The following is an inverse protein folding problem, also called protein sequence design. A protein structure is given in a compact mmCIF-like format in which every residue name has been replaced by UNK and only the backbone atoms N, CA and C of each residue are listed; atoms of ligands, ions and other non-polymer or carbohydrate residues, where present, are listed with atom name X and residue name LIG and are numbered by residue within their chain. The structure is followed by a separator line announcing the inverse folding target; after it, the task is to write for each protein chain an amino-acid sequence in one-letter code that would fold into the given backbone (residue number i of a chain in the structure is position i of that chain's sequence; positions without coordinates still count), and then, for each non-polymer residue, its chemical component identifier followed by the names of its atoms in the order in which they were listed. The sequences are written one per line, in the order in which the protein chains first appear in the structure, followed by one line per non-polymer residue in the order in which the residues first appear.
data_IF_786255279641
#
_entry.id   IF_786255279641
#
_cell.length_a   1.000
_cell.length_b   1.000
_cell.length_c   1.000
_cell.angle_alpha   90.00
_cell.angle_beta   90.00
_cell.angle_gamma   90.00
#
_symmetry.space_group_name_H-M   'P 1'
#
loop_
_entity.id
_entity.type
_entity.pdbx_description
1 polymer ?
#
# COMPACT_ATOMS: atom_id res chain seq x y z
N UNK A 1 -6.48 -5.67 -13.85
CA UNK A 1 -4.98 -6.00 -12.73
C UNK A 1 -4.96 -4.54 -12.50
N UNK A 2 -4.09 -3.77 -11.43
CA UNK A 2 -4.25 -2.83 -10.83
C UNK A 2 -2.73 -2.36 -10.48
N UNK A 3 -2.27 -1.22 -10.74
CA UNK A 3 -0.85 -0.22 -10.59
C UNK A 3 -1.74 0.21 -8.39
N UNK A 4 -0.56 -0.23 -7.67
CA UNK A 4 -0.46 0.34 -6.50
C UNK A 4 0.59 1.79 -6.10
N UNK A 5 0.67 2.68 -5.91
CA UNK A 5 1.84 3.88 -5.76
C UNK A 5 1.12 4.44 -4.65
N UNK A 6 2.51 5.34 -4.09
CA UNK A 6 1.93 6.08 -2.63
C UNK A 6 2.25 7.90 -3.46
N UNK A 7 1.97 8.51 -2.79
CA UNK A 7 1.89 10.13 -2.62
C UNK A 7 2.24 10.48 -1.38
N UNK A 8 3.40 9.69 -0.82
CA UNK A 8 4.01 10.41 0.32
C UNK A 8 3.05 9.73 1.46
N UNK A 9 1.97 10.43 1.83
CA UNK A 9 1.52 9.78 2.98
C UNK A 9 -0.03 9.19 2.84
N UNK A 10 -0.39 9.24 1.34
CA UNK A 10 -1.31 8.15 0.75
C UNK A 10 -1.00 7.02 0.15
N UNK A 11 -1.83 5.81 0.13
CA UNK A 11 -1.65 5.24 -1.09
C UNK A 11 -2.97 5.08 -1.56
N UNK A 12 -2.17 5.37 -3.37
CA UNK A 12 -3.41 5.54 -4.18
C UNK A 12 -3.20 4.11 -5.21
N UNK A 13 -4.57 3.76 -5.97
CA UNK A 13 -4.73 2.61 -6.85
C UNK A 13 -5.24 3.22 -8.43
N UNK A 14 -4.78 2.79 -9.32
CA UNK A 14 -5.66 2.66 -11.05
C UNK A 14 -5.51 1.63 -11.93
N UNK A 15 -6.37 1.39 -12.27
CA UNK A 15 -6.92 0.48 -13.50
C UNK A 15 -5.33 0.07 -14.43
N UNK A 16 -5.38 -0.54 -15.09
CA UNK A 16 -4.02 -1.21 -15.96
C UNK A 16 -4.62 -1.15 -17.06
N UNK A 17 -6.23 -1.61 -17.37
CA UNK A 17 -7.16 -1.44 -18.78
C UNK A 17 -7.49 -0.62 -19.38
N UNK A 18 -7.87 0.37 -18.32
CA UNK A 18 -9.27 1.53 -18.80
C UNK A 18 -8.06 3.03 -18.64
N UNK A 19 -7.45 3.54 -18.77
CA UNK A 19 -6.61 5.13 -18.58
C UNK A 19 -7.38 5.88 -18.09
N UNK A 20 -9.16 5.64 -18.92
CA UNK A 20 -10.08 6.77 -18.74
C UNK A 20 -11.01 6.64 -17.41
N UNK A 21 -10.68 5.38 -17.15
CA UNK A 21 -11.70 4.72 -15.62
C UNK A 21 -10.65 5.64 -14.40
N UNK A 22 -11.14 6.84 -13.89
CA UNK A 22 -10.76 7.34 -13.07
C UNK A 22 -10.70 6.92 -11.55
N UNK A 23 -12.23 5.71 -11.53
CA UNK A 23 -11.98 5.21 -10.51
C UNK A 23 -11.02 4.29 -9.56
N UNK A 24 -10.26 4.30 -8.54
CA UNK A 24 -9.47 3.32 -7.80
C UNK A 24 -10.33 2.11 -8.00
N UNK A 25 -9.71 1.25 -8.10
CA UNK A 25 -9.66 -0.24 -7.85
C UNK A 25 -9.75 -0.23 -6.30
N UNK A 26 -9.02 -0.49 -5.53
CA UNK A 26 -9.08 -0.03 -4.11
C UNK A 26 -8.77 1.73 -3.67
N UNK A 27 -10.26 1.59 -2.79
CA UNK A 27 -10.36 3.26 -1.97
C UNK A 27 -8.81 3.49 -1.60
N UNK A 28 -8.44 5.13 -1.87
CA UNK A 28 -7.58 5.79 -1.56
C UNK A 28 -7.08 5.43 0.18
N UNK A 29 -6.24 5.24 0.63
CA UNK A 29 -5.62 5.01 2.20
C UNK A 29 -5.09 6.03 2.65
N UNK A 30 -5.38 7.05 3.37
CA UNK A 30 -4.88 8.31 3.92
C UNK A 30 -4.72 7.89 5.73
N UNK A 31 -3.32 7.93 6.20
CA UNK A 31 -3.20 7.78 8.08
C UNK A 31 -2.00 8.55 7.69
N UNK A 32 -2.39 10.05 8.29
CA UNK A 32 -1.04 10.54 9.06
C UNK A 32 -0.32 10.19 10.06
N UNK A 33 -0.96 9.07 11.10
CA UNK A 33 -0.47 8.55 12.04
C UNK A 33 0.20 6.89 11.93
N UNK A 34 -0.05 6.17 10.77
CA UNK A 34 0.21 5.31 10.35
C UNK A 34 1.47 5.31 8.80
N UNK A 35 1.21 6.60 8.13
CA UNK A 35 2.14 6.65 7.06
C UNK A 35 2.67 8.40 7.06
N UNK A 36 3.50 8.30 6.88
CA UNK A 36 4.31 9.73 6.90
C UNK A 36 5.24 10.47 5.65
N UNK A 37 6.58 9.28 5.23
CA UNK A 37 7.17 9.39 4.22
C UNK A 37 7.37 7.75 4.02
N UNK A 38 6.12 7.66 3.03
CA UNK A 38 6.61 6.28 2.18
C UNK A 38 7.43 6.27 0.83
N UNK A 39 8.47 5.46 0.80
CA UNK A 39 9.52 5.51 0.08
C UNK A 39 9.48 4.27 -1.16
N UNK A 40 9.04 3.34 -0.77
CA UNK A 40 9.21 2.35 -1.07
C UNK A 40 8.20 1.44 -0.88
N UNK A 41 7.54 0.43 -2.31
CA UNK A 41 6.03 -0.41 -1.41
C UNK A 41 6.54 -1.42 -2.26
N UNK A 42 5.98 -2.70 -2.15
CA UNK A 42 6.19 -3.73 -3.03
C UNK A 42 4.89 -4.69 -2.31
N UNK A 43 4.60 -5.10 -3.29
CA UNK A 43 3.12 -5.89 -3.81
C UNK A 43 3.28 -7.65 -3.86
N UNK A 44 2.95 -8.53 -2.77
CA UNK A 44 2.39 -9.55 -2.88
C UNK A 44 0.90 -9.93 -3.24
N UNK A 45 1.37 -10.53 -4.58
CA UNK A 45 0.04 -10.46 -5.28
C UNK A 45 -0.89 -11.95 -5.64
N UNK A 46 -1.65 -11.98 -4.35
CA UNK A 46 -2.30 -13.45 -4.17
C UNK A 46 -3.47 -14.15 -5.19
N UNK A 47 -3.57 -14.42 -6.44
CA UNK A 47 -4.82 -14.44 -7.31
C UNK A 47 -5.34 -15.38 -7.10
N UNK A 48 -4.94 -16.66 -5.87
CA UNK A 48 -5.60 -17.62 -6.06
C UNK A 48 -6.32 -18.16 -4.82
N UNK A 49 -6.43 -17.14 -3.83
CA UNK A 49 -6.89 -17.40 -2.20
C UNK A 49 -8.04 -16.11 -2.59
N UNK A 50 -9.28 -16.30 -2.01
CA UNK A 50 -10.58 -15.81 -1.87
C UNK A 50 -9.89 -14.45 -0.63
N UNK A 51 -8.61 -13.99 -0.81
CA UNK A 51 -8.39 -13.06 0.69
C UNK A 51 -7.86 -11.88 0.00
N UNK A 52 -7.28 -10.63 0.44
CA UNK A 52 -6.76 -9.62 0.32
C UNK A 52 -5.16 -9.66 -0.26
N UNK A 53 -4.92 -9.17 -1.38
CA UNK A 53 -3.39 -8.91 -1.55
C UNK A 53 -2.71 -8.18 -0.24
N UNK A 54 -1.36 -8.06 -0.10
CA UNK A 54 -0.53 -7.49 1.03
C UNK A 54 0.37 -6.69 0.04
N UNK A 55 0.37 -5.51 1.01
CA UNK A 55 1.36 -4.43 0.61
C UNK A 55 2.13 -4.22 1.76
N UNK A 56 3.79 -4.47 1.24
CA UNK A 56 4.40 -3.89 1.95
C UNK A 56 5.40 -2.57 2.06
N UNK A 57 5.45 -1.64 2.69
CA UNK A 57 6.10 -0.37 2.71
C UNK A 57 7.22 -0.29 3.49
N UNK A 58 8.26 1.14 3.00
CA UNK A 58 9.03 1.66 4.15
C UNK A 58 8.81 3.10 4.56
N UNK A 59 8.65 3.44 5.31
CA UNK A 59 8.62 4.79 6.27
C UNK A 59 9.11 5.23 6.28
N UNK A 60 10.02 5.89 6.04
CA UNK A 60 11.72 6.96 6.20
C UNK A 60 11.60 7.57 7.58
N UNK A 61 10.21 8.23 7.79
CA UNK A 61 9.92 8.91 8.71
C UNK A 61 10.26 8.45 10.22
N UNK A 62 9.52 6.92 10.01
CA UNK A 62 9.60 6.35 11.18
C UNK A 62 10.35 5.21 11.17
N UNK A 63 11.36 4.95 9.66
CA UNK A 63 12.17 4.09 10.19
C UNK A 63 11.99 2.28 10.16
N UNK A 64 11.01 2.47 9.31
CA UNK A 64 10.07 0.69 9.56
C UNK A 64 9.67 0.38 8.11
N UNK A 65 9.51 -0.98 7.93
CA UNK A 65 8.87 -1.86 7.42
C UNK A 65 7.68 -2.07 8.03
N UNK A 66 6.33 -2.14 7.34
CA UNK A 66 5.44 -2.17 7.23
C UNK A 66 4.40 -3.08 6.34
N UNK A 67 3.55 -3.74 7.21
CA UNK A 67 2.60 -4.52 6.22
C UNK A 67 1.24 -4.06 6.23
N UNK A 68 0.16 -3.87 5.36
CA UNK A 68 -1.59 -3.98 5.54
C UNK A 68 -1.69 -4.66 3.99
N UNK A 69 -3.42 -5.53 4.69
CA UNK A 69 -4.17 -5.55 3.45
C UNK A 69 -4.13 -4.60 2.47
N UNK A 70 -4.43 -4.74 1.36
CA UNK A 70 -5.40 -4.14 0.04
C UNK A 70 -6.89 -3.30 0.38
N UNK A 71 -7.33 -4.12 1.48
CA UNK A 71 -8.41 -3.18 1.88
C UNK A 71 -8.56 -2.64 3.17
N UNK A 72 -7.12 -2.02 3.83
CA UNK A 72 -6.71 -1.25 5.08
C UNK A 72 -7.05 -2.35 5.99
N UNK A 73 -7.26 -3.51 6.25
CA UNK A 73 -6.72 -4.61 7.35
C UNK A 73 -5.39 -5.01 7.87
N UNK A 74 -5.36 -5.74 9.04
CA UNK A 74 -4.67 -6.18 9.39
C UNK A 74 -2.77 -5.81 9.14
N UNK A 75 -3.34 -3.92 9.39
CA UNK A 75 -1.72 -3.72 9.20
C UNK A 75 -1.21 -4.12 10.66
N UNK A 76 0.30 -4.12 10.29
CA UNK A 76 1.11 -4.36 11.77
C UNK A 76 2.85 -3.85 10.83
N UNK A 77 3.67 -3.40 12.10
CA UNK A 77 5.23 -3.41 11.64
C UNK A 77 5.86 -4.59 11.88
N UNK A 78 6.68 -4.73 10.94
CA UNK A 78 7.13 -5.90 10.51
C UNK A 78 8.94 -5.90 10.39
N UNK A 79 9.12 -4.56 10.72
CA UNK A 79 10.98 -4.61 10.91
C UNK A 79 10.94 -2.88 11.59
N UNK A 80 11.46 -2.92 12.43
CA UNK A 80 12.02 -1.35 12.94
C UNK A 80 13.24 -1.22 12.84
N UNK A 81 13.73 -0.04 13.29
CA UNK A 81 15.10 0.24 12.51
C UNK A 81 15.94 0.44 11.62
N UNK A 82 15.12 0.56 10.47
CA UNK A 82 15.56 0.11 8.69
C UNK A 82 15.76 1.43 8.69
N UNK A 83 17.10 1.96 8.30
CA UNK A 83 17.44 2.94 7.33
C UNK A 83 18.81 3.41 8.11
#
# INVERSE_FOLDING_TARGET
GYVLYSERTILKSIHLSDENDLNSPIQPFENPTLFKNVIALAFDYNQSRAGTNRIFFSDVHYGNIQIINDDWTRRSIIAENVG
#
